data_IF_460955945418
#
_entry.id   IF_460955945418
#
_cell.length_a   1.000
_cell.length_b   1.000
_cell.length_c   1.000
_cell.angle_alpha   90.00
_cell.angle_beta   90.00
_cell.angle_gamma   90.00
#
_symmetry.space_group_name_H-M   'P 1'
#
loop_
_entity.id
_entity.type
_entity.pdbx_description
1 polymer ?
#
# COMPACT_ATOMS: atom_id res chain seq x y z
N UNK A 1 -5.53 -11.05 13.80
CA UNK A 1 -5.71 -10.03 14.45
C UNK A 1 -4.44 -9.15 14.68
N UNK A 2 -4.26 -7.67 13.76
CA UNK A 2 -3.37 -7.27 13.98
C UNK A 2 -3.19 -6.37 14.85
N UNK A 3 -2.63 -5.88 16.13
CA UNK A 3 -2.11 -5.55 17.52
C UNK A 3 -2.11 -4.12 16.44
N UNK A 4 -2.37 -3.02 17.00
CA UNK A 4 -1.92 -1.80 17.36
C UNK A 4 -0.50 -1.31 16.97
N UNK A 5 0.16 -1.83 18.11
CA UNK A 5 2.00 -1.92 17.49
C UNK A 5 1.71 -2.05 16.56
N UNK A 6 1.54 -3.58 15.83
CA UNK A 6 2.08 -4.22 14.48
C UNK A 6 1.53 -3.18 13.43
N UNK A 7 0.30 -2.52 13.45
CA UNK A 7 -0.05 -2.27 12.56
C UNK A 7 0.64 -0.33 12.22
N UNK A 8 0.68 0.45 13.60
CA UNK A 8 1.57 1.72 13.47
C UNK A 8 3.38 1.42 12.60
N UNK A 9 3.76 0.03 13.25
CA UNK A 9 4.95 -0.56 12.47
C UNK A 9 5.09 -0.61 11.20
N UNK A 10 3.84 -0.91 10.81
CA UNK A 10 3.49 -0.99 8.97
C UNK A 10 3.75 0.44 8.44
N UNK A 11 2.73 0.90 9.24
CA UNK A 11 2.78 2.43 8.35
C UNK A 11 3.47 2.89 8.57
N UNK A 12 4.46 3.16 9.82
CA UNK A 12 5.75 3.96 9.77
C UNK A 12 6.53 3.22 8.67
N UNK A 13 6.31 1.77 8.51
CA UNK A 13 7.32 1.26 7.00
C UNK A 13 6.89 1.90 6.06
N UNK A 14 5.86 1.94 5.62
CA UNK A 14 5.60 2.56 4.48
C UNK A 14 5.80 3.93 4.10
N UNK A 15 5.36 4.96 5.26
CA UNK A 15 5.60 6.61 5.51
C UNK A 15 7.08 6.46 5.53
N UNK A 16 8.16 5.73 5.64
CA UNK A 16 9.12 6.01 5.77
C UNK A 16 10.21 5.80 4.26
N UNK A 17 8.85 5.20 3.41
CA UNK A 17 8.88 5.01 1.74
C UNK A 17 9.70 3.76 1.29
N UNK A 18 10.12 3.20 2.23
CA UNK A 18 10.16 1.97 1.70
C UNK A 18 8.87 0.78 1.52
N UNK A 19 8.61 1.13 0.19
CA UNK A 19 7.19 0.09 0.05
C UNK A 19 7.40 -1.19 0.15
N UNK A 20 8.45 -1.30 -0.69
CA UNK A 20 8.38 -2.96 -1.10
C UNK A 20 9.34 -3.48 -0.11
N UNK A 21 9.68 -3.08 0.84
CA UNK A 21 10.58 -3.06 2.28
C UNK A 21 9.47 -3.35 2.79
N UNK A 22 8.41 -3.13 2.90
CA UNK A 22 7.10 -3.08 3.77
C UNK A 22 6.46 -4.36 3.46
N UNK A 23 5.82 -4.56 1.78
CA UNK A 23 5.61 -5.73 1.59
C UNK A 23 5.71 -7.09 1.92
N UNK A 24 7.65 -6.82 1.69
CA UNK A 24 8.31 -8.04 2.27
C UNK A 24 8.43 -8.78 3.45
N UNK A 25 8.01 -7.53 4.21
CA UNK A 25 8.52 -8.07 5.74
C UNK A 25 6.73 -8.49 6.72
N UNK A 26 5.84 -7.61 6.25
CA UNK A 26 4.32 -7.29 6.72
C UNK A 26 2.91 -8.21 5.78
N UNK A 27 3.58 -8.26 4.55
CA UNK A 27 2.48 -9.53 3.73
C UNK A 27 2.51 -10.98 3.87
N UNK A 28 2.11 -11.69 3.67
CA UNK A 28 2.17 -13.39 3.60
C UNK A 28 2.48 -13.67 2.33
N UNK A 29 3.52 -14.73 1.87
CA UNK A 29 3.55 -15.04 0.65
C UNK A 29 2.45 -15.37 -0.03
N UNK A 30 1.76 -15.58 0.18
CA UNK A 30 0.37 -15.88 -0.98
C UNK A 30 -0.31 -14.16 -0.94
N UNK A 31 -0.32 -13.40 -0.60
CA UNK A 31 -0.82 -11.92 -0.31
C UNK A 31 -1.23 -12.04 -1.72
N UNK A 32 -2.20 -10.95 -1.45
CA UNK A 32 -3.09 -10.44 -3.05
C UNK A 32 -2.85 -8.98 -2.82
N UNK A 33 -3.03 -8.19 -3.86
CA UNK A 33 -3.22 -6.83 -4.06
C UNK A 33 -4.44 -6.64 -5.10
N UNK A 34 -5.11 -5.76 -5.09
CA UNK A 34 -6.37 -5.33 -5.98
C UNK A 34 -6.20 -3.57 -6.20
N UNK A 35 -6.30 -3.56 -6.94
CA UNK A 35 -6.48 -1.92 -7.21
C UNK A 35 -7.72 -1.88 -7.91
N UNK A 36 -8.93 -1.25 -7.36
CA UNK A 36 -10.56 -0.93 -7.61
C UNK A 36 -10.63 -2.04 -7.93
N UNK A 37 -11.23 -2.68 -9.19
CA UNK A 37 -11.99 -3.66 -9.67
C UNK A 37 -11.21 -4.46 -10.97
N UNK A 38 -9.71 -3.91 -10.77
CA UNK A 38 -8.81 -5.09 -11.50
C UNK A 38 -8.61 -6.03 -11.21
N UNK A 39 -8.09 -6.78 -11.67
CA UNK A 39 -7.65 -8.12 -11.31
C UNK A 39 -6.56 -8.21 -10.67
N UNK A 40 -6.68 -9.16 -9.56
CA UNK A 40 -5.74 -9.00 -8.34
C UNK A 40 -4.03 -9.81 -8.81
N UNK A 41 -3.10 -9.09 -8.21
CA UNK A 41 -1.41 -9.26 -8.77
C UNK A 41 -1.75 -10.25 -7.33
N UNK A 42 -1.58 -11.46 -7.53
CA UNK A 42 -0.91 -12.55 -6.64
C UNK A 42 0.34 -13.11 -6.23
N UNK A 43 0.43 -13.09 -4.64
CA UNK A 43 2.58 -13.94 -4.42
C UNK A 43 3.12 -12.72 -4.06
N UNK A 44 3.71 -12.55 -2.53
CA UNK A 44 4.22 -11.50 -2.78
C UNK A 44 5.50 -11.03 -2.82
N UNK A 45 6.51 -12.08 -3.91
CA UNK A 45 7.40 -11.60 -4.83
C UNK A 45 7.16 -10.85 -6.01
N UNK A 46 5.74 -11.43 -6.59
CA UNK A 46 4.87 -10.52 -7.70
C UNK A 46 4.56 -9.16 -7.04
N UNK A 47 4.09 -8.88 -5.89
CA UNK A 47 3.59 -7.78 -5.53
C UNK A 47 4.83 -6.78 -5.15
N UNK A 48 6.43 -7.25 -4.57
CA UNK A 48 7.30 -6.70 -4.68
C UNK A 48 7.72 -6.39 -5.59
N UNK A 49 8.05 -7.10 -6.70
CA UNK A 49 8.58 -7.05 -8.03
C UNK A 49 7.91 -5.60 -8.85
N UNK A 50 6.55 -5.47 -8.68
CA UNK A 50 5.68 -4.32 -9.01
C UNK A 50 5.84 -3.34 -8.36
N UNK A 51 6.13 -3.05 -6.91
CA UNK A 51 6.52 -1.96 -6.49
C UNK A 51 7.64 -1.24 -6.38
N UNK A 52 8.25 -1.95 -7.17
CA UNK A 52 10.07 -1.87 -6.77
C UNK A 52 9.73 -1.21 -8.41
N UNK A 53 9.42 -1.45 -9.44
CA UNK A 53 9.27 -0.98 -11.08
C UNK A 53 8.04 0.55 -10.80
N UNK A 54 7.18 0.57 -9.53
CA UNK A 54 6.68 1.73 -9.46
C UNK A 54 7.48 2.89 -9.33
N UNK A 55 8.50 1.95 -7.85
CA UNK A 55 9.39 3.16 -7.68
C UNK A 55 9.84 3.43 -8.64
N UNK A 56 11.07 2.86 -8.95
CA UNK A 56 11.86 3.23 -10.11
C UNK A 56 11.01 4.38 -11.01
N UNK A 57 9.90 4.51 -11.40
CA UNK A 57 9.61 5.65 -12.24
C UNK A 57 9.64 7.06 -11.01
N UNK A 58 9.71 6.77 -10.21
CA UNK A 58 9.27 8.18 -9.51
C UNK A 58 10.52 8.78 -8.93
N UNK A 59 10.64 10.14 -8.47
CA UNK A 59 12.07 10.82 -8.25
C UNK A 59 11.21 10.60 -6.51
N UNK A 60 10.61 10.59 -6.06
CA UNK A 60 9.73 10.74 -4.61
C UNK A 60 8.56 10.36 -4.45
N UNK A 61 8.23 9.65 -3.25
CA UNK A 61 7.25 9.85 -2.95
C UNK A 61 6.99 10.20 -1.67
N UNK A 62 5.70 10.81 -1.57
CA UNK A 62 5.76 10.90 0.05
C UNK A 62 4.08 10.45 0.36
N UNK A 63 4.10 9.21 2.29
CA UNK A 63 3.18 8.86 1.99
C UNK A 63 2.74 9.43 3.71
N UNK A 64 1.27 9.58 3.65
CA UNK A 64 0.72 10.18 4.95
C UNK A 64 -0.58 8.82 5.10
N UNK A 65 -0.37 8.48 6.33
CA UNK A 65 -1.55 7.90 7.07
C UNK A 65 -2.82 9.01 7.42
N UNK A 66 -3.62 9.15 6.53
CA UNK A 66 -4.53 10.31 7.57
C UNK A 66 -5.47 9.69 8.38
N UNK A 67 -5.87 8.28 8.58
CA UNK A 67 -6.82 7.39 9.43
C UNK A 67 -6.34 5.83 9.34
N UNK A 68 -6.86 5.19 10.03
CA UNK A 68 -6.99 3.96 10.16
C UNK A 68 -7.88 3.22 11.26
N UNK A 69 -8.61 2.23 10.79
CA UNK A 69 -9.45 1.58 11.87
C UNK A 69 -9.38 -0.20 11.47
N UNK A 70 -9.50 -0.59 12.64
CA UNK A 70 -9.26 -2.20 13.29
C UNK A 70 -10.10 -2.46 13.56
N UNK A 71 -10.96 -3.49 12.78
CA UNK A 71 -12.00 -4.32 13.29
C UNK A 71 -11.97 -5.80 12.77
N UNK A 72 -11.50 -6.67 14.27
CA UNK A 72 -10.97 -7.89 14.22
C UNK A 72 -9.69 -8.00 13.25
N UNK A 73 -9.96 -8.98 12.19
CA UNK A 73 -9.17 -9.27 11.04
C UNK A 73 -8.83 -8.10 10.08
N UNK A 74 -9.81 -6.82 10.07
CA UNK A 74 -9.52 -6.04 8.87
C UNK A 74 -9.38 -4.95 9.58
N UNK A 75 -8.60 -4.03 9.00
CA UNK A 75 -7.54 -3.16 8.44
C UNK A 75 -8.44 -1.90 7.63
N UNK A 76 -8.73 -0.59 7.61
CA UNK A 76 -8.86 -0.03 6.36
C UNK A 76 -7.85 1.56 7.21
N UNK A 77 -7.51 1.65 5.90
CA UNK A 77 -6.25 2.69 6.21
C UNK A 77 -6.49 4.00 5.00
N UNK A 78 -7.25 5.08 5.06
CA UNK A 78 -7.01 6.15 4.48
C UNK A 78 -5.26 6.69 4.18
N UNK A 79 -4.32 6.60 2.91
CA UNK A 79 -3.65 7.08 2.92
C UNK A 79 -3.50 7.66 1.64
N UNK A 80 -2.86 8.86 1.47
CA UNK A 80 -2.42 10.05 0.97
C UNK A 80 -1.48 9.67 -0.07
N UNK A 81 -0.92 9.47 -0.87
CA UNK A 81 0.35 9.18 -1.92
C UNK A 81 0.90 10.35 -2.43
N UNK A 82 1.67 11.22 -2.66
CA UNK A 82 1.94 12.11 -3.48
C UNK A 82 3.89 12.00 -3.81
N UNK A 83 3.38 11.48 -5.49
CA UNK A 83 4.48 11.08 -6.10
C UNK A 83 5.11 12.62 -6.92
N UNK A 84 6.51 12.40 -6.83
CA UNK A 84 6.84 13.11 -8.40
C UNK A 84 8.15 12.75 -9.10
N UNK A 85 7.44 12.19 -10.07
CA UNK A 85 8.17 11.79 -11.31
C UNK A 85 9.29 12.15 -11.67
N UNK A 86 10.63 11.42 -12.72
CA UNK A 86 11.30 11.85 -13.07
C UNK A 86 11.40 13.66 -14.08
N UNK A 87 10.12 13.24 -14.80
CA UNK A 87 10.14 14.19 -15.57
C UNK A 87 9.41 15.51 -14.95
N UNK A 88 9.36 15.71 -13.57
CA UNK A 88 9.05 16.74 -12.93
C UNK A 88 7.64 17.12 -12.26
N UNK A 89 6.83 15.77 -13.34
CA UNK A 89 5.55 16.05 -12.91
C UNK A 89 5.27 15.71 -11.55
N UNK A 90 3.66 15.91 -10.98
CA UNK A 90 3.13 15.34 -9.87
C UNK A 90 2.36 14.41 -9.47
N UNK A 91 1.95 13.94 -8.92
CA UNK A 91 0.37 13.29 -8.98
C UNK A 91 -0.03 12.90 -7.12
N UNK A 92 -1.17 12.75 -6.94
CA UNK A 92 -1.50 12.92 -5.87
C UNK A 92 -3.01 11.76 -6.08
N UNK A 93 -2.81 10.81 -4.69
CA UNK A 93 -3.64 10.10 -4.56
C UNK A 93 -4.16 10.19 -3.14
N UNK A 94 -5.70 10.14 -3.35
CA UNK A 94 -6.09 9.68 -2.00
C UNK A 94 -6.92 8.31 -1.99
N UNK A 95 -6.60 7.49 -1.25
CA UNK A 95 -7.36 6.60 -1.21
C UNK A 95 -7.00 5.21 0.03
N UNK A 96 -8.14 4.68 -0.33
CA UNK A 96 -8.52 3.65 0.93
C UNK A 96 -8.35 2.18 1.05
N UNK A 97 -7.20 2.07 1.64
CA UNK A 97 -6.64 0.42 1.24
C UNK A 97 -7.22 -0.23 2.93
N UNK A 98 -8.22 -1.52 2.07
CA UNK A 98 -8.95 -2.73 2.67
C UNK A 98 -8.06 -3.88 2.29
N UNK A 99 -7.65 -4.33 4.28
CA UNK A 99 -6.91 -5.11 4.34
C UNK A 99 -7.58 -6.20 5.30
N UNK A 100 -6.74 -7.41 5.12
CA UNK A 100 -7.19 -8.80 5.51
C UNK A 100 -6.19 -9.13 6.39
N UNK A 101 -6.17 -9.14 7.59
CA UNK A 101 -4.99 -10.17 8.06
C UNK A 101 -4.88 -11.12 8.52
N UNK A 102 -4.02 -12.21 8.76
CA UNK A 102 -3.95 -13.35 8.96
C UNK A 102 -2.66 -13.08 10.03
N UNK A 103 -3.02 -13.39 11.33
CA UNK A 103 -2.08 -12.84 12.73
C UNK A 103 -1.46 -11.16 12.54
N UNK A 104 -0.01 -11.67 12.02
CA UNK A 104 0.56 -10.57 11.94
C UNK A 104 1.39 -9.88 10.72
N UNK A 105 0.24 -10.41 9.89
CA UNK A 105 0.76 -10.41 8.13
C UNK A 105 -0.58 -10.62 7.48
N UNK A 106 -0.19 -8.90 6.31
CA UNK A 106 -1.87 -8.87 5.32
C UNK A 106 -1.12 -10.36 4.46
N UNK A 107 -2.94 -10.54 4.21
CA UNK A 107 -2.76 -11.75 3.07
C UNK A 107 -3.84 -11.03 1.70
N UNK A 108 -4.39 -10.19 2.32
CA UNK A 108 -5.43 -9.65 1.24
C UNK A 108 -5.22 -8.17 1.48
N UNK A 109 -5.43 -7.31 0.12
CA UNK A 109 -5.56 -6.21 0.41
C UNK A 109 -5.82 -5.30 -1.76
N UNK A 110 -6.90 -4.50 -1.05
CA UNK A 110 -7.64 -3.62 -1.94
C UNK A 110 -7.62 -2.27 -2.17
N UNK A 111 -6.98 -1.78 -3.14
CA UNK A 111 -6.98 -0.07 -2.31
C UNK A 111 -8.13 0.55 -3.40
N UNK A 112 -8.86 1.32 -3.05
CA UNK A 112 -9.79 2.03 -3.61
C UNK A 112 -9.46 3.39 -3.86
N UNK A 113 -9.71 3.92 -4.74
CA UNK A 113 -9.39 5.35 -5.75
C UNK A 113 -10.42 5.97 -7.05
N UNK A 114 -9.74 6.91 -7.02
CA UNK A 114 -10.59 7.25 -8.37
C UNK A 114 -9.75 6.82 -9.77
N UNK A 115 -9.52 6.49 -10.28
CA UNK A 115 -9.01 6.05 -11.65
C UNK A 115 -8.98 7.06 -12.35
N UNK A 116 -9.99 8.16 -12.47
CA UNK A 116 -10.17 9.48 -13.87
C UNK A 116 -8.90 10.64 -13.43
N UNK A 117 -8.63 10.22 -11.97
CA UNK A 117 -7.28 11.20 -11.26
C UNK A 117 -5.87 10.69 -11.40
N UNK A 118 -5.68 10.40 -12.78
CA UNK A 118 -4.14 10.04 -12.90
C UNK A 118 -3.25 10.58 -12.86
N UNK A 119 -1.38 9.99 -12.19
CA UNK A 119 -0.44 10.80 -12.49
C UNK A 119 -0.62 11.61 -13.19
N UNK A 120 -0.05 12.83 -13.15
CA UNK A 120 0.20 13.71 -13.92
C UNK A 120 1.50 13.57 -14.66
#
# INVERSE_FOLDING_TARGET
>A
MPSRARLDEFVAAVVSGDHAGAIERYYTEDASMQENAALPRVGRDVLVAHERAVLERVKSVTSTCVASVVEGDRVAINWVFEFTYHSGKTARFDEVALQEWRGDKIFRERFFYDPSKPAA
#
